data_IF_805566878270
#
_entry.id   IF_805566878270
#
_cell.length_a   1.000
_cell.length_b   1.000
_cell.length_c   1.000
_cell.angle_alpha   90.00
_cell.angle_beta   90.00
_cell.angle_gamma   90.00
#
_symmetry.space_group_name_H-M   'P 1'
#
loop_
_entity.id
_entity.type
_entity.pdbx_description
1 polymer ?
#
# COMPACT_ATOMS: atom_id res chain seq x y z
N UNK A 1 -1.70 39.47 13.79
CA UNK A 1 -1.60 39.74 12.51
C UNK A 1 -1.03 38.64 12.21
N UNK A 2 -1.84 37.93 11.14
CA UNK A 2 -1.51 37.21 10.23
C UNK A 2 -0.80 36.91 8.87
N UNK A 3 0.48 36.39 9.02
CA UNK A 3 1.39 36.35 7.79
C UNK A 3 0.96 35.55 6.66
N UNK A 4 0.03 35.88 5.56
CA UNK A 4 -0.58 35.08 4.53
C UNK A 4 0.95 35.38 3.70
N UNK A 5 1.93 34.64 3.37
CA UNK A 5 2.45 34.11 2.54
C UNK A 5 1.88 33.33 1.40
N UNK A 6 2.13 34.32 -0.21
CA UNK A 6 1.49 33.40 -1.47
C UNK A 6 2.18 32.34 -1.69
N UNK A 7 1.76 31.33 -2.04
CA UNK A 7 2.82 30.09 -2.32
C UNK A 7 2.69 30.46 -3.78
N UNK A 8 3.92 30.38 -4.80
CA UNK A 8 4.69 30.54 -5.83
C UNK A 8 3.94 29.60 -6.74
N UNK A 9 3.41 29.23 -7.94
CA UNK A 9 2.89 27.72 -8.17
C UNK A 9 3.81 26.96 -8.80
N UNK A 10 4.55 26.36 -8.69
CA UNK A 10 5.48 25.42 -9.46
C UNK A 10 5.48 25.16 -10.58
N UNK A 11 6.69 24.92 -11.26
CA UNK A 11 6.63 24.73 -12.80
C UNK A 11 5.77 23.88 -13.35
N UNK A 12 5.29 22.49 -12.96
CA UNK A 12 4.36 22.07 -13.25
C UNK A 12 2.57 22.59 -13.20
N UNK A 13 2.49 23.44 -12.00
CA UNK A 13 1.17 24.36 -11.95
C UNK A 13 1.15 25.45 -13.13
N UNK A 14 2.49 25.52 -13.71
CA UNK A 14 2.66 26.71 -14.83
C UNK A 14 2.18 26.25 -15.90
N UNK A 15 2.18 25.08 -16.30
CA UNK A 15 2.00 24.29 -17.44
C UNK A 15 0.60 23.81 -18.11
N UNK A 16 -0.15 23.63 -17.14
CA UNK A 16 -1.40 23.22 -16.96
C UNK A 16 -2.48 24.55 -16.69
N UNK A 17 -3.42 24.72 -18.00
CA UNK A 17 -4.86 25.38 -17.53
C UNK A 17 -5.53 24.81 -17.11
N UNK A 18 -6.22 25.60 -15.99
CA UNK A 18 -7.69 24.69 -15.47
C UNK A 18 -8.96 25.33 -16.44
N UNK A 19 -9.27 24.47 -16.94
CA UNK A 19 -10.60 24.62 -17.26
C UNK A 19 -11.39 23.07 -17.16
N UNK A 20 -13.12 23.36 -16.39
CA UNK A 20 -13.27 22.77 -15.23
C UNK A 20 -13.41 21.37 -16.28
N UNK A 21 -13.28 19.87 -15.48
CA UNK A 21 -13.00 18.74 -15.61
C UNK A 21 -11.78 18.07 -15.96
N UNK A 22 -10.51 18.59 -16.12
CA UNK A 22 -8.99 18.18 -15.68
C UNK A 22 -7.78 18.58 -16.71
N UNK A 23 -7.00 17.94 -16.74
CA UNK A 23 -5.46 18.88 -17.08
C UNK A 23 -5.41 18.52 -18.13
N UNK A 24 -4.82 19.20 -19.12
CA UNK A 24 -4.34 18.82 -20.97
C UNK A 24 -3.05 19.34 -20.91
N UNK A 25 -2.22 18.80 -21.25
CA UNK A 25 -0.44 19.02 -21.84
C UNK A 25 -0.62 19.37 -22.85
N UNK A 26 -0.15 20.76 -23.36
CA UNK A 26 0.36 22.00 -23.97
C UNK A 26 2.04 22.01 -24.28
N UNK A 27 2.53 21.19 -25.26
CA UNK A 27 3.88 21.26 -25.97
C UNK A 27 4.22 22.59 -25.85
N UNK A 28 3.46 23.48 -26.82
CA UNK A 28 4.32 24.58 -27.70
C UNK A 28 4.45 25.62 -26.28
N UNK A 29 4.42 25.09 -24.94
CA UNK A 29 4.54 26.68 -24.44
C UNK A 29 6.56 26.00 -23.39
N UNK A 30 7.47 25.47 -23.78
CA UNK A 30 9.01 25.44 -23.76
C UNK A 30 9.37 25.94 -24.63
N UNK A 31 9.75 27.50 -24.63
CA UNK A 31 10.35 28.11 -25.04
C UNK A 31 11.71 28.22 -24.50
N UNK A 32 12.91 27.90 -25.14
CA UNK A 32 14.05 28.15 -24.53
C UNK A 32 14.93 29.49 -24.19
N UNK A 33 15.66 30.22 -22.89
CA UNK A 33 16.92 30.81 -22.78
C UNK A 33 17.21 31.01 -21.55
N UNK A 34 18.25 30.49 -20.86
CA UNK A 34 19.30 30.99 -20.28
C UNK A 34 18.98 30.83 -18.36
N UNK A 35 20.21 30.43 -17.62
CA UNK A 35 21.61 30.23 -18.38
C UNK A 35 22.37 28.93 -17.52
N UNK A 36 23.15 29.09 -18.11
CA UNK A 36 23.95 27.19 -17.67
C UNK A 36 24.97 27.37 -16.71
N UNK A 37 24.79 28.55 -15.74
CA UNK A 37 25.60 28.02 -14.22
C UNK A 37 24.38 27.07 -13.55
N UNK A 38 22.92 27.48 -13.46
CA UNK A 38 21.70 26.92 -12.45
C UNK A 38 21.80 25.27 -13.01
N UNK A 39 21.73 24.92 -14.44
CA UNK A 39 21.99 24.03 -15.23
C UNK A 39 22.96 22.98 -14.62
N UNK A 40 24.44 23.30 -14.51
CA UNK A 40 25.36 22.69 -14.00
C UNK A 40 25.30 22.18 -12.36
N UNK A 41 24.12 22.92 -11.31
CA UNK A 41 24.40 22.18 -10.17
C UNK A 41 23.11 21.49 -10.05
N UNK A 42 22.32 21.65 -10.73
CA UNK A 42 21.26 20.69 -10.94
C UNK A 42 21.60 18.97 -12.23
N UNK A 43 22.33 19.26 -12.82
CA UNK A 43 22.47 18.13 -13.33
C UNK A 43 23.17 17.01 -12.86
N UNK A 44 23.95 17.17 -11.19
CA UNK A 44 24.43 15.94 -10.97
C UNK A 44 23.26 15.75 -9.77
N UNK A 45 21.96 16.07 -9.69
CA UNK A 45 21.19 15.74 -8.26
C UNK A 45 19.98 15.36 -8.95
N UNK A 46 19.83 14.97 -10.16
CA UNK A 46 18.83 14.60 -10.65
C UNK A 46 18.55 13.52 -11.67
N UNK A 47 19.46 12.70 -11.35
CA UNK A 47 19.11 10.93 -12.18
C UNK A 47 19.65 9.50 -10.84
N UNK A 48 20.65 9.75 -9.78
CA UNK A 48 20.93 9.01 -9.37
C UNK A 48 20.36 9.08 -7.63
N UNK A 49 19.62 10.06 -7.12
CA UNK A 49 18.88 9.95 -6.22
C UNK A 49 16.94 9.06 -6.39
N UNK A 50 17.10 8.81 -7.56
CA UNK A 50 15.63 8.39 -7.56
C UNK A 50 15.58 6.92 -8.07
N UNK A 51 16.61 6.20 -7.98
CA UNK A 51 16.99 4.72 -8.29
C UNK A 51 16.64 4.38 -6.35
N UNK A 52 16.43 4.60 -5.02
CA UNK A 52 16.58 4.74 -3.71
C UNK A 52 15.59 4.63 -2.93
N UNK A 53 14.58 4.86 -3.53
CA UNK A 53 13.48 4.10 -2.92
C UNK A 53 13.19 2.78 -3.41
N UNK A 54 13.19 2.01 -2.38
CA UNK A 54 13.24 0.83 -2.11
C UNK A 54 11.91 0.59 -2.22
N UNK A 55 11.22 0.32 -3.52
CA UNK A 55 9.79 -0.31 -3.61
C UNK A 55 9.65 -1.67 -3.30
N UNK A 56 10.09 -1.91 -2.24
CA UNK A 56 10.35 -3.26 -1.46
C UNK A 56 9.04 -3.18 -0.38
N UNK A 57 7.50 -3.28 -0.75
CA UNK A 57 6.80 -3.73 0.73
C UNK A 57 7.66 -4.99 1.22
N UNK A 58 7.47 -4.86 2.68
CA UNK A 58 7.48 -6.33 3.70
C UNK A 58 6.22 -7.35 3.03
N UNK A 59 7.30 -8.26 3.12
CA UNK A 59 5.85 -9.27 3.41
C UNK A 59 5.57 -9.64 4.76
N UNK A 60 4.23 -10.20 4.82
CA UNK A 60 3.49 -10.10 6.00
C UNK A 60 2.80 -11.73 6.18
N UNK A 61 3.75 -12.05 7.20
CA UNK A 61 3.44 -13.17 7.49
C UNK A 61 2.12 -13.50 7.78
N UNK A 62 1.15 -15.01 7.60
CA UNK A 62 -0.33 -14.85 7.51
C UNK A 62 -0.47 -16.90 8.23
N UNK A 63 -1.11 -16.60 9.53
CA UNK A 63 -1.66 -18.25 9.35
C UNK A 63 -3.06 -17.62 8.99
N UNK A 64 -3.58 -19.24 8.57
CA UNK A 64 -4.65 -19.29 7.82
C UNK A 64 -5.74 -20.69 8.27
N UNK A 65 -6.59 -20.49 9.48
CA UNK A 65 -7.32 -21.94 10.11
C UNK A 65 -8.65 -22.04 9.26
N UNK A 66 -8.51 -23.14 9.13
CA UNK A 66 -10.05 -23.48 8.70
C UNK A 66 -10.93 -24.44 9.42
N UNK A 67 -12.37 -23.41 9.96
CA UNK A 67 -13.19 -24.23 10.95
C UNK A 67 -14.32 -24.42 9.92
N UNK A 68 -15.41 -25.35 10.52
CA UNK A 68 -16.73 -25.84 9.79
C UNK A 68 -17.11 -24.98 9.14
N UNK A 69 -17.22 -23.25 10.12
CA UNK A 69 -18.55 -22.20 9.61
C UNK A 69 -17.67 -21.21 8.73
N UNK A 70 -16.01 -20.69 9.49
CA UNK A 70 -15.44 -19.60 8.92
C UNK A 70 -13.89 -19.66 8.53
N UNK A 71 -13.28 -19.16 8.11
CA UNK A 71 -11.85 -18.99 7.87
C UNK A 71 -11.63 -18.07 8.32
N UNK A 72 -10.66 -18.32 9.37
CA UNK A 72 -9.88 -17.28 10.34
C UNK A 72 -8.03 -17.22 10.19
N UNK A 73 -8.34 -15.67 9.39
CA UNK A 73 -6.69 -15.15 9.26
C UNK A 73 -6.00 -14.46 10.67
N UNK A 74 -4.82 -14.70 10.56
CA UNK A 74 -4.23 -14.68 12.10
C UNK A 74 -2.75 -13.99 11.35
N UNK A 75 -1.77 -12.66 11.63
CA UNK A 75 -1.08 -12.22 11.44
C UNK A 75 -0.50 -11.23 12.58
N UNK A 76 0.85 -11.11 12.64
CA UNK A 76 1.49 -10.25 14.03
C UNK A 76 1.99 -8.96 13.01
N UNK A 77 1.31 -8.10 13.55
CA UNK A 77 2.07 -6.61 13.39
C UNK A 77 2.61 -5.67 13.71
N UNK A 78 3.27 -6.24 15.00
CA UNK A 78 3.91 -5.38 15.96
C UNK A 78 4.46 -4.26 15.51
N UNK A 79 4.28 -3.12 16.20
CA UNK A 79 5.13 -1.84 15.68
C UNK A 79 3.98 -1.31 14.28
N UNK A 80 2.63 -1.17 14.35
CA UNK A 80 1.56 -1.20 13.30
C UNK A 80 0.52 -0.52 14.06
N UNK A 81 0.43 0.75 13.83
CA UNK A 81 -0.70 1.51 14.33
C UNK A 81 -1.89 1.10 13.41
N UNK A 82 -3.18 0.82 14.67
CA UNK A 82 -4.72 0.33 13.78
C UNK A 82 -4.88 0.94 12.57
N UNK A 83 -4.74 2.43 12.77
CA UNK A 83 -5.34 3.42 11.73
C UNK A 83 -4.39 3.20 10.35
N UNK A 84 -3.49 2.56 10.49
CA UNK A 84 -2.45 2.41 9.58
C UNK A 84 -2.80 1.03 8.96
N UNK A 85 -3.95 -0.14 9.44
CA UNK A 85 -3.74 -1.41 8.92
C UNK A 85 -5.48 -1.32 8.16
N UNK A 86 -4.92 -1.57 6.69
CA UNK A 86 -6.16 -1.77 5.63
C UNK A 86 -6.41 -3.16 5.23
N UNK A 87 -7.76 -3.55 5.60
CA UNK A 87 -8.34 -4.97 5.23
C UNK A 87 -8.95 -5.03 4.12
N UNK A 88 -9.32 -5.75 3.33
CA UNK A 88 -9.95 -5.87 2.01
C UNK A 88 -10.25 -7.48 1.53
N UNK A 89 -11.84 -7.79 1.39
CA UNK A 89 -12.16 -8.65 0.65
C UNK A 89 -12.74 -8.61 -0.61
N UNK A 90 -12.05 -9.30 -2.00
CA UNK A 90 -12.74 -9.07 -2.64
C UNK A 90 -12.86 -10.93 -3.57
N UNK A 91 -14.04 -10.72 -3.87
CA UNK A 91 -14.52 -12.63 -4.60
C UNK A 91 -13.73 -13.34 -3.37
N UNK A 92 -12.63 -14.13 -3.68
CA UNK A 92 -11.63 -15.26 -2.36
C UNK A 92 -10.50 -14.62 -2.49
N UNK A 93 -10.11 -12.82 -2.47
CA UNK A 93 -8.90 -12.60 -1.89
C UNK A 93 -9.09 -11.76 -0.94
N UNK A 94 -8.27 -12.36 0.65
CA UNK A 94 -8.13 -11.33 1.14
C UNK A 94 -6.72 -10.62 1.25
N UNK A 95 -7.19 -9.11 1.31
CA UNK A 95 -5.82 -8.46 1.49
C UNK A 95 -5.66 -7.95 2.34
N UNK A 96 -4.47 -7.80 2.96
CA UNK A 96 -4.15 -7.01 4.41
C UNK A 96 -3.17 -6.03 4.16
N UNK A 97 -2.71 -4.87 4.26
CA UNK A 97 -1.81 -3.60 4.00
C UNK A 97 -1.79 -3.15 5.35
N UNK A 98 -0.37 -2.44 5.28
CA UNK A 98 -0.31 -1.24 6.32
C UNK A 98 1.71 -0.87 6.17
N UNK A 99 1.37 -0.58 7.58
CA UNK A 99 2.78 0.21 7.80
C UNK A 99 3.72 0.19 8.72
N UNK A 100 4.41 0.24 9.47
CA UNK A 100 5.73 0.11 10.49
C UNK A 100 6.48 1.25 10.48
N UNK A 101 6.10 2.05 11.54
CA UNK A 101 7.66 3.14 11.13
C UNK A 101 8.60 2.92 12.26
N UNK A 102 9.86 3.25 11.81
CA UNK A 102 10.92 3.08 12.46
C UNK A 102 10.64 4.13 13.96
N UNK A 103 11.13 3.08 15.25
CA UNK A 103 11.16 3.78 16.23
C UNK A 103 12.30 5.65 16.21
N UNK A 104 13.23 5.25 15.20
CA UNK A 104 14.34 6.29 15.04
C UNK A 104 14.04 6.08 13.06
N UNK A 105 14.08 7.60 12.94
CA UNK A 105 14.19 7.91 12.07
C UNK A 105 15.61 8.69 11.68
N UNK A 106 16.38 7.25 10.99
CA UNK A 106 17.86 7.64 10.48
C UNK A 106 18.89 7.26 12.16
N UNK A 107 19.83 6.32 12.25
CA UNK A 107 20.37 6.81 13.27
C UNK A 107 21.36 8.22 13.21
N UNK A 108 21.16 9.40 13.94
CA UNK A 108 21.96 10.26 13.62
C UNK A 108 23.36 10.33 14.56
N UNK A 109 23.56 9.63 15.24
CA UNK A 109 24.68 9.01 16.00
C UNK A 109 24.89 7.81 16.32
N UNK A 110 25.35 6.76 15.59
CA UNK A 110 25.37 5.70 15.57
C UNK A 110 25.11 4.74 14.67
N UNK A 111 25.35 3.42 13.70
CA UNK A 111 25.22 2.76 13.21
C UNK A 111 24.12 1.25 13.27
N UNK A 112 23.84 1.05 12.32
CA UNK A 112 23.15 -0.64 12.53
C UNK A 112 24.30 -1.59 12.69
N UNK A 113 24.61 -2.34 13.69
CA UNK A 113 25.63 -3.10 13.49
C UNK A 113 24.90 -4.27 13.23
N UNK A 114 23.51 -4.63 13.56
CA UNK A 114 22.27 -5.70 12.93
C UNK A 114 21.31 -5.19 12.60
N UNK A 115 21.00 -5.34 11.55
CA UNK A 115 19.13 -4.95 11.18
C UNK A 115 18.48 -6.23 10.64
N UNK A 116 17.53 -7.35 11.50
CA UNK A 116 16.63 -7.64 10.97
C UNK A 116 14.99 -7.75 10.86
N UNK A 117 14.76 -5.77 11.27
CA UNK A 117 13.24 -5.69 11.53
C UNK A 117 13.05 -4.61 10.16
N UNK A 118 11.98 -5.54 9.64
CA UNK A 118 11.17 -4.43 8.48
C UNK A 118 10.74 -3.33 8.68
N UNK A 119 11.04 -2.52 8.49
CA UNK A 119 10.07 -0.83 8.51
C UNK A 119 9.65 -0.59 7.19
N UNK A 120 8.89 0.29 7.05
CA UNK A 120 7.94 0.44 6.35
C UNK A 120 6.49 0.01 5.70
N UNK A 121 6.18 0.40 4.59
CA UNK A 121 4.93 -0.63 4.15
C UNK A 121 5.00 -1.99 4.17
N UNK A 122 3.77 -2.66 4.27
CA UNK A 122 3.50 -4.19 4.15
C UNK A 122 2.65 -4.60 3.32
N UNK A 123 2.57 -5.24 3.04
CA UNK A 123 1.37 -6.00 2.58
C UNK A 123 1.29 -8.06 2.30
N UNK A 124 0.06 -8.63 2.07
CA UNK A 124 -0.22 -9.98 2.08
C UNK A 124 -1.39 -10.00 1.21
N UNK A 125 -1.53 -10.23 0.20
CA UNK A 125 -2.68 -11.09 -0.33
C UNK A 125 -2.62 -13.06 -0.21
N UNK A 126 -3.67 -13.08 0.33
CA UNK A 126 -4.61 -14.45 0.27
C UNK A 126 -5.62 -15.34 -0.21
N UNK A 127 -5.50 -16.32 -1.27
CA UNK A 127 -6.26 -17.08 -2.15
C UNK A 127 -7.00 -17.77 -0.62
N UNK A 128 -8.61 -17.87 -0.50
CA UNK A 128 -9.13 -18.18 0.62
C UNK A 128 -9.94 -19.25 -0.22
N UNK A 129 -9.11 -20.58 0.00
CA UNK A 129 -9.91 -21.64 -0.15
C UNK A 129 -11.33 -22.35 -0.36
N UNK A 130 -12.62 -21.28 -0.19
CA UNK A 130 -13.31 -21.54 0.36
C UNK A 130 -14.39 -19.99 -0.45
N UNK A 131 -15.65 -19.84 -0.99
CA UNK A 131 -16.18 -19.20 -1.34
C UNK A 131 -16.64 -18.57 0.68
N UNK A 132 -16.84 -16.97 0.42
CA UNK A 132 -17.16 -16.66 1.73
C UNK A 132 -17.98 -15.75 1.59
N UNK A 133 -18.73 -15.15 2.88
CA UNK A 133 -19.22 -13.67 3.04
C UNK A 133 -18.24 -12.48 3.63
N UNK A 134 -18.08 -12.24 2.34
CA UNK A 134 -16.77 -10.99 2.72
C UNK A 134 -17.77 -9.36 3.43
N UNK A 135 -18.85 -9.88 3.35
CA UNK A 135 -19.41 -8.33 4.31
C UNK A 135 -19.50 -8.51 5.95
N UNK A 136 -19.66 -9.80 5.71
CA UNK A 136 -19.63 -10.66 7.60
C UNK A 136 -18.44 -10.90 7.86
N UNK A 137 -17.58 -10.40 7.68
CA UNK A 137 -16.02 -10.39 8.26
C UNK A 137 -15.87 -9.55 9.41
N UNK A 138 -15.47 -9.86 10.41
CA UNK A 138 -15.14 -9.55 11.71
C UNK A 138 -13.28 -9.51 11.78
N UNK A 139 -12.89 -7.98 11.77
CA UNK A 139 -11.42 -7.97 12.19
C UNK A 139 -11.47 -7.31 13.77
N UNK A 140 -10.49 -7.75 14.89
CA UNK A 140 -9.39 -7.59 15.57
C UNK A 140 -8.63 -7.15 16.07
N UNK A 141 -7.88 -6.44 16.12
CA UNK A 141 -6.46 -6.14 16.52
C UNK A 141 -6.63 -5.61 17.74
N UNK A 142 -5.43 -6.44 18.49
CA UNK A 142 -5.12 -6.51 19.76
C UNK A 142 -3.71 -6.88 19.83
N UNK A 143 -2.85 -6.28 20.86
CA UNK A 143 -1.90 -6.55 21.10
C UNK A 143 -0.32 -7.12 20.01
N UNK A 144 -0.66 -6.06 18.82
CA UNK A 144 -0.13 -6.47 17.88
C UNK A 144 -0.34 -7.31 17.34
N UNK A 145 -1.66 -8.04 17.37
CA UNK A 145 -2.15 -9.35 16.54
C UNK A 145 -3.46 -9.05 15.86
N UNK A 146 -3.32 -8.63 14.51
CA UNK A 146 -4.35 -8.52 13.85
C UNK A 146 -5.44 -10.30 13.42
N UNK A 147 -6.60 -11.11 13.99
CA UNK A 147 -7.24 -11.38 13.58
C UNK A 147 -8.85 -11.32 12.93
N UNK A 148 -8.40 -11.88 11.56
CA UNK A 148 -10.00 -11.79 10.81
C UNK A 148 -10.60 -13.16 10.65
N UNK A 149 -11.84 -12.79 10.78
CA UNK A 149 -12.92 -14.17 10.80
C UNK A 149 -13.85 -13.73 9.84
N UNK A 150 -13.70 -14.60 8.60
CA UNK A 150 -15.11 -14.67 7.73
C UNK A 150 -15.85 -15.70 8.11
N UNK A 151 -16.62 -15.76 7.55
CA UNK A 151 -18.07 -17.00 7.32
C UNK A 151 -17.61 -17.27 5.99
N UNK A 152 -18.18 -18.69 5.79
CA UNK A 152 -18.18 -19.39 4.79
C UNK A 152 -19.71 -19.42 4.24
N UNK A 153 -19.55 -19.39 2.94
CA UNK A 153 -20.90 -19.64 2.66
C UNK A 153 -21.23 -20.90 2.50
N UNK A 154 -22.85 -21.31 2.91
CA UNK A 154 -22.89 -23.23 2.85
C UNK A 154 -23.19 -23.17 0.90
N UNK A 155 -22.50 -24.60 0.83
CA UNK A 155 -22.52 -24.86 -0.09
C UNK A 155 -23.79 -25.73 -0.17
N UNK A 156 -24.94 -25.51 -0.21
CA UNK A 156 -25.89 -26.28 -0.06
C UNK A 156 -26.35 -26.99 -1.07
N UNK A 157 -26.00 -27.75 -2.08
CA UNK A 157 -26.41 -28.62 -3.35
C UNK A 157 -25.39 -29.56 -4.09
N UNK A 158 -25.90 -30.90 -3.83
CA UNK A 158 -25.07 -31.73 -4.28
C UNK A 158 -25.48 -31.68 -5.90
N UNK A 159 -24.66 -31.01 -6.58
CA UNK A 159 -25.22 -31.03 -8.31
C UNK A 159 -24.93 -32.35 -9.03
N UNK A 160 -25.64 -32.95 -9.44
CA UNK A 160 -25.44 -34.11 -10.04
C UNK A 160 -25.54 -34.21 -11.28
N UNK A 161 -24.13 -34.73 -11.34
CA UNK A 161 -23.80 -34.71 -12.65
C UNK A 161 -23.34 -35.80 -13.93
N UNK A 162 -24.31 -35.43 -14.81
CA UNK A 162 -24.54 -36.44 -15.64
C UNK A 162 -23.69 -37.11 -16.44
N UNK A 163 -22.73 -38.41 -16.82
CA UNK A 163 -21.93 -39.04 -17.57
C UNK A 163 -22.38 -39.38 -18.77
N UNK A 164 -21.90 -38.63 -19.92
CA UNK A 164 -22.53 -38.95 -21.37
C UNK A 164 -21.05 -39.43 -22.25
N UNK A 165 -21.79 -40.80 -22.66
CA UNK A 165 -20.64 -41.44 -23.26
C UNK A 165 -20.05 -40.76 -24.77
N UNK A 166 -19.20 -40.73 -24.97
CA UNK A 166 -18.12 -40.16 -26.09
C UNK A 166 -18.86 -40.50 -27.66
#
# INVERSE_FOLDING_TARGET
MYNQQKREPDVFEMILKSTGGGYVFDPKKISANKPAAAVASLSQKTVEDDWRQDHREGELSVDVINTDNNIIVISTMAGAGADKIEVYVHNDLLTIKGERMAPYDDVEEGEYIHQECFWGKFSRTVVLPFDVKGEQAKAKYENGILTISIPKKKLDSKIKIKVVDG
#
